data_IF_068771440205
#
_entry.id   IF_068771440205
#
_cell.length_a   1.000
_cell.length_b   1.000
_cell.length_c   1.000
_cell.angle_alpha   90.00
_cell.angle_beta   90.00
_cell.angle_gamma   90.00
#
_symmetry.space_group_name_H-M   'P 1'
#
loop_
_entity.id
_entity.type
_entity.pdbx_description
1 polymer ?
#
# COMPACT_ATOMS: atom_id res chain seq x y z
N UNK A 1 9.47 -6.14 -25.20
CA UNK A 1 9.47 -4.60 -24.65
C UNK A 1 9.26 -5.76 -23.24
N UNK A 2 10.06 -5.89 -22.18
CA UNK A 2 9.38 -6.56 -21.16
C UNK A 2 8.95 -5.43 -19.82
N UNK A 3 7.90 -5.51 -19.86
CA UNK A 3 7.01 -4.43 -19.00
C UNK A 3 7.35 -4.95 -17.58
N UNK A 4 8.20 -4.28 -16.55
CA UNK A 4 8.30 -4.74 -15.13
C UNK A 4 6.97 -4.79 -14.83
N UNK A 5 6.66 -6.27 -14.74
CA UNK A 5 5.26 -6.25 -13.64
C UNK A 5 5.31 -6.82 -12.53
N UNK A 6 5.25 -5.75 -11.30
CA UNK A 6 4.95 -6.63 -9.83
C UNK A 6 4.14 -7.82 -9.92
N UNK A 7 4.22 -8.44 -8.79
CA UNK A 7 2.95 -9.10 -8.43
C UNK A 7 1.95 -8.67 -7.22
N UNK A 8 1.23 -8.30 -7.60
CA UNK A 8 0.08 -7.77 -6.60
C UNK A 8 0.16 -8.25 -4.96
N UNK A 9 0.55 -7.64 -4.50
CA UNK A 9 0.65 -7.88 -2.36
C UNK A 9 -0.49 -8.09 -2.12
N UNK A 10 -0.50 -9.67 -1.66
CA UNK A 10 -2.08 -9.96 -0.80
C UNK A 10 -2.25 -8.48 0.29
N UNK A 11 -3.06 -8.24 0.56
CA UNK A 11 -3.45 -7.65 1.34
C UNK A 11 -3.34 -7.85 2.87
N UNK A 12 -2.25 -8.71 3.76
CA UNK A 12 -2.28 -9.12 4.57
C UNK A 12 -0.99 -8.12 5.82
N UNK A 13 -1.45 -7.81 6.77
CA UNK A 13 -0.91 -6.88 8.04
C UNK A 13 0.81 -7.40 8.09
N UNK A 14 0.47 -8.98 8.05
CA UNK A 14 1.99 -9.65 8.43
C UNK A 14 2.47 -9.66 7.11
N UNK A 15 2.06 -9.41 6.10
CA UNK A 15 3.01 -9.55 4.48
C UNK A 15 3.62 -8.41 4.65
N UNK A 16 2.95 -7.15 4.78
CA UNK A 16 3.18 -5.80 4.72
C UNK A 16 4.32 -5.16 5.46
N UNK A 17 3.99 -6.15 6.79
CA UNK A 17 5.03 -5.55 8.11
C UNK A 17 6.41 -6.26 7.83
N UNK A 18 6.37 -8.16 7.41
CA UNK A 18 7.70 -8.19 6.97
C UNK A 18 8.53 -7.67 5.85
N UNK A 19 7.90 -7.43 4.50
CA UNK A 19 8.40 -6.57 3.80
C UNK A 19 8.98 -5.37 3.51
N UNK A 20 8.07 -4.64 5.25
CA UNK A 20 8.41 -3.17 5.47
C UNK A 20 10.26 -3.89 6.52
N UNK A 21 10.20 -4.46 7.19
CA UNK A 21 11.29 -4.32 8.11
C UNK A 21 12.64 -5.06 6.91
N UNK A 22 12.09 -6.01 6.26
CA UNK A 22 13.09 -6.63 5.17
C UNK A 22 13.75 -5.43 4.11
N UNK A 23 12.76 -4.28 3.65
CA UNK A 23 12.96 -2.91 3.84
C UNK A 23 13.89 -1.71 4.43
N UNK A 24 14.49 -2.38 5.48
CA UNK A 24 15.72 -1.80 6.54
C UNK A 24 14.60 -0.83 7.59
N UNK A 25 12.99 -1.21 7.52
CA UNK A 25 12.27 -0.09 8.40
C UNK A 25 12.68 -1.02 10.02
N UNK A 26 12.58 -0.21 11.15
CA UNK A 26 12.64 -0.85 12.20
C UNK A 26 11.57 -1.57 12.87
N UNK A 27 11.84 -3.04 13.41
CA UNK A 27 10.29 -3.88 14.24
C UNK A 27 9.71 -3.01 15.23
N UNK A 28 10.03 -1.47 15.42
CA UNK A 28 8.92 -1.24 16.23
C UNK A 28 7.58 -1.03 15.77
N UNK A 29 8.04 -0.52 14.33
CA UNK A 29 6.50 -0.56 13.35
C UNK A 29 5.86 -1.58 12.86
N UNK A 30 4.74 -1.69 12.66
CA UNK A 30 3.92 -2.88 11.89
C UNK A 30 2.25 -2.47 11.79
N UNK A 31 2.49 -2.72 10.57
CA UNK A 31 1.12 -2.50 10.06
C UNK A 31 0.04 -3.68 11.12
N UNK A 32 -1.19 -2.99 11.21
CA UNK A 32 -2.60 -4.09 11.76
C UNK A 32 -3.71 -3.50 11.00
N UNK A 33 -4.11 -4.65 10.86
CA UNK A 33 -4.85 -4.57 10.38
C UNK A 33 -6.91 -3.93 11.07
N UNK A 34 -7.36 -3.02 10.13
CA UNK A 34 -8.59 -2.33 10.81
C UNK A 34 -10.23 -3.09 10.36
N UNK A 35 -10.49 -3.54 12.02
CA UNK A 35 -11.55 -4.56 11.14
C UNK A 35 -12.94 -3.23 11.54
N UNK A 36 -12.80 -2.20 11.66
CA UNK A 36 -13.96 -1.12 11.69
C UNK A 36 -12.91 0.17 11.24
N UNK A 37 -14.07 1.57 10.78
CA UNK A 37 -13.23 2.26 10.63
C UNK A 37 -13.68 3.67 11.85
N UNK A 38 -14.94 3.08 11.76
CA UNK A 38 -15.93 4.36 12.63
C UNK A 38 -15.37 3.82 14.16
N UNK A 39 -14.54 2.74 14.53
CA UNK A 39 -14.81 2.69 16.20
C UNK A 39 -13.11 2.40 16.11
N UNK A 40 -12.49 3.61 15.92
CA UNK A 40 -10.91 3.10 16.34
C UNK A 40 -10.58 3.45 17.64
N UNK A 41 -11.97 3.55 18.86
CA UNK A 41 -11.67 3.71 20.37
C UNK A 41 -11.61 2.17 20.73
N UNK A 42 -12.17 1.45 19.95
CA UNK A 42 -12.45 -0.45 20.55
C UNK A 42 -10.56 -1.04 20.17
N UNK A 43 -10.08 -0.27 19.51
CA UNK A 43 -8.57 -1.16 18.79
C UNK A 43 -7.86 -0.74 19.66
N UNK A 44 -6.96 -1.29 20.33
CA UNK A 44 -5.35 -1.06 21.31
C UNK A 44 -4.50 -0.74 20.13
N UNK A 45 -4.87 1.08 19.50
CA UNK A 45 -3.48 1.34 18.19
C UNK A 45 -2.90 1.71 19.52
N UNK A 46 -1.83 1.73 18.96
CA UNK A 46 -0.27 2.34 20.00
C UNK A 46 -0.50 4.21 19.47
N UNK A 47 -0.39 4.85 20.18
CA UNK A 47 -0.36 6.44 20.43
C UNK A 47 0.21 6.77 19.03
N UNK A 48 -0.94 7.00 18.16
CA UNK A 48 -0.66 7.72 16.93
C UNK A 48 -0.60 7.22 15.67
N UNK A 49 -1.50 6.68 15.02
CA UNK A 49 -0.79 5.74 13.51
C UNK A 49 0.15 6.95 12.95
N UNK A 50 1.10 6.00 12.19
CA UNK A 50 1.64 6.84 10.97
C UNK A 50 0.93 7.57 9.78
N UNK A 51 0.44 6.21 9.62
CA UNK A 51 -0.39 5.91 8.23
C UNK A 51 -1.01 4.85 7.68
N UNK A 52 -2.42 5.12 7.12
CA UNK A 52 -3.29 4.24 6.33
C UNK A 52 -3.48 3.88 5.45
N UNK A 53 -3.48 2.45 4.97
CA UNK A 53 -3.53 1.57 3.77
C UNK A 53 -4.71 1.23 3.78
N UNK A 54 -5.40 2.53 2.15
CA UNK A 54 -6.78 1.50 1.77
C UNK A 54 -6.97 0.93 0.48
N UNK A 55 -7.01 -0.50 0.09
CA UNK A 55 -7.28 -1.37 -0.57
C UNK A 55 -8.77 -0.99 -0.94
N UNK A 56 -9.13 -0.18 -2.07
CA UNK A 56 -10.28 -0.17 -2.89
C UNK A 56 -10.45 -0.68 -4.59
N UNK A 57 -11.84 -1.35 -4.76
CA UNK A 57 -11.47 -1.56 -6.22
C UNK A 57 -11.79 -0.67 -6.62
N UNK A 58 -10.52 -0.47 -8.27
CA UNK A 58 -11.48 0.53 -8.83
C UNK A 58 -12.24 0.33 -10.29
N UNK A 59 -13.12 0.96 -9.92
CA UNK A 59 -14.68 1.09 -10.37
C UNK A 59 -14.52 1.80 -11.91
N UNK A 60 -14.09 1.11 -12.65
CA UNK A 60 -13.67 1.59 -14.15
C UNK A 60 -15.46 2.54 -14.30
N UNK A 61 -15.60 3.18 -14.00
CA UNK A 61 -17.05 4.04 -14.55
C UNK A 61 -16.91 5.05 -15.48
N UNK A 62 -15.30 5.65 -15.60
CA UNK A 62 -15.10 6.55 -16.45
C UNK A 62 -13.49 6.25 -17.20
N UNK A 63 -13.72 4.99 -18.49
CA UNK A 63 -13.21 5.16 -19.36
C UNK A 63 -13.19 6.30 -20.23
N UNK A 64 -12.51 7.47 -19.21
CA UNK A 64 -12.50 8.87 -20.26
C UNK A 64 -10.95 8.58 -20.96
N UNK A 65 -10.81 8.48 -22.38
CA UNK A 65 -9.23 8.73 -22.88
C UNK A 65 -8.75 9.64 -22.21
N UNK A 66 -7.33 9.93 -20.82
CA UNK A 66 -7.09 10.81 -20.56
C UNK A 66 -6.71 10.90 -19.25
N UNK A 67 -6.81 9.83 -18.06
CA UNK A 67 -6.78 9.58 -16.94
C UNK A 67 -5.45 8.73 -17.02
N UNK A 68 -4.32 9.52 -16.71
CA UNK A 68 -3.13 8.68 -16.61
C UNK A 68 -3.53 7.73 -15.31
N UNK A 69 -3.11 6.70 -16.04
CA UNK A 69 -2.94 5.28 -15.24
C UNK A 69 -1.46 5.73 -14.25
N UNK A 70 -1.71 4.85 -12.87
CA UNK A 70 0.18 4.71 -12.22
C UNK A 70 1.06 4.11 -13.29
N UNK A 71 1.77 4.77 -13.95
CA UNK A 71 2.51 4.44 -14.97
C UNK A 71 3.29 5.34 -14.85
N UNK A 72 4.31 5.47 -13.41
CA UNK A 72 5.51 5.77 -13.15
C UNK A 72 6.59 5.55 -12.58
N UNK A 73 6.99 3.94 -13.15
CA UNK A 73 8.58 3.33 -13.12
C UNK A 73 9.46 3.94 -14.43
N UNK A 74 9.50 5.22 -14.84
CA UNK A 74 10.41 5.61 -15.82
C UNK A 74 11.49 5.19 -15.23
N UNK A 75 12.50 4.44 -15.19
CA UNK A 75 13.84 4.08 -15.19
C UNK A 75 14.71 4.63 -16.03
N UNK A 76 15.33 6.26 -15.46
CA UNK A 76 15.99 7.49 -15.87
C UNK A 76 17.56 6.39 -15.63
N UNK A 77 17.92 5.52 -16.53
CA UNK A 77 19.15 5.12 -17.11
C UNK A 77 20.14 6.54 -17.17
N UNK A 78 20.84 6.96 -16.86
CA UNK A 78 21.78 8.11 -16.69
C UNK A 78 22.99 7.06 -16.71
N UNK A 79 23.73 7.60 -18.01
CA UNK A 79 24.95 7.90 -17.91
C UNK A 79 25.37 8.76 -19.11
#
# INVERSE_FOLDING_TARGET
MYSKHFIALESDPEIFSELMHRLGVTEELHFRDLLNLDTLEGQYLPSAPLALIVIYPDTDQTNVPGTKRFKDCESKEAF
#
